data_IF_726474367050
#
_entry.id   IF_726474367050
#
_cell.length_a   1.000
_cell.length_b   1.000
_cell.length_c   1.000
_cell.angle_alpha   90.00
_cell.angle_beta   90.00
_cell.angle_gamma   90.00
#
_symmetry.space_group_name_H-M   'P 1'
#
loop_
_entity.id
_entity.type
_entity.pdbx_description
1 polymer ?
#
# COMPACT_ATOMS: atom_id res chain seq x y z
N UNK A 1 -7.55 -9.08 9.20
CA UNK A 1 -6.88 -9.23 8.10
C UNK A 1 -5.40 -8.91 8.49
N UNK A 2 -4.31 -10.02 8.60
CA UNK A 2 -3.12 -9.08 9.02
C UNK A 2 -2.34 -9.29 7.42
N UNK A 3 -1.32 -8.47 7.11
CA UNK A 3 -1.11 -7.93 6.01
C UNK A 3 0.49 -7.98 6.30
N UNK A 4 1.39 -8.39 5.16
CA UNK A 4 2.58 -8.97 5.29
C UNK A 4 3.01 -10.38 5.74
N UNK A 5 4.41 -10.36 5.30
CA UNK A 5 4.37 -12.21 6.12
C UNK A 5 4.36 -11.89 7.19
N UNK A 6 4.99 -11.14 8.48
CA UNK A 6 5.55 -11.15 10.01
C UNK A 6 3.87 -10.38 9.91
N UNK A 7 3.00 -10.29 9.22
CA UNK A 7 1.69 -9.75 9.97
C UNK A 7 1.57 -7.88 10.41
N UNK A 8 2.81 -7.58 10.44
CA UNK A 8 2.89 -6.27 10.98
C UNK A 8 2.14 -5.33 10.63
N UNK A 9 1.87 -4.91 9.13
CA UNK A 9 0.74 -3.95 8.53
C UNK A 9 -0.66 -4.25 9.08
N UNK A 10 -1.50 -3.03 9.30
CA UNK A 10 -2.78 -3.36 9.96
C UNK A 10 -3.52 -2.64 9.22
N UNK A 11 -3.25 -1.71 7.86
CA UNK A 11 -3.67 -1.33 6.96
C UNK A 11 -3.10 -1.27 5.84
N UNK A 12 -3.95 -1.59 4.27
CA UNK A 12 -3.75 -1.31 3.13
C UNK A 12 -2.41 -0.70 2.72
N UNK A 13 -2.44 0.75 3.57
CA UNK A 13 -1.51 1.84 3.10
C UNK A 13 0.35 1.25 3.78
N UNK A 14 -0.21 0.76 5.17
CA UNK A 14 0.82 0.74 5.77
C UNK A 14 1.68 -0.44 4.91
N UNK A 15 0.95 -1.65 4.23
CA UNK A 15 1.67 -2.84 3.48
C UNK A 15 2.23 -2.22 2.50
N UNK A 16 1.63 -1.36 1.69
CA UNK A 16 2.19 -0.71 0.91
C UNK A 16 3.75 0.26 0.97
N UNK A 17 3.67 0.66 2.11
CA UNK A 17 4.66 1.84 2.38
C UNK A 17 5.90 0.69 3.00
N UNK A 18 5.54 -0.23 3.46
CA UNK A 18 6.51 -1.57 3.63
C UNK A 18 6.97 -2.32 2.92
N UNK A 19 6.53 -2.07 1.70
CA UNK A 19 7.10 -3.07 0.67
C UNK A 19 8.92 -2.44 0.03
N UNK A 20 9.58 -3.63 0.31
CA UNK A 20 10.88 -3.08 -0.22
C UNK A 20 11.35 -4.52 -1.17
N UNK A 21 12.87 -4.24 -2.25
CA UNK A 21 13.12 -5.63 -2.93
C UNK A 21 11.99 -4.99 -4.37
N UNK A 22 11.71 -6.29 -4.63
CA UNK A 22 10.84 -6.32 -5.98
C UNK A 22 9.79 -5.28 -5.50
N UNK A 23 9.39 -5.24 -4.21
CA UNK A 23 7.98 -3.75 -4.36
C UNK A 23 8.56 -2.33 -4.06
N UNK A 24 9.48 -1.97 -4.41
CA UNK A 24 10.07 -0.44 -3.90
C UNK A 24 9.19 -0.13 -5.00
N UNK A 25 9.56 -0.37 -6.32
CA UNK A 25 9.10 0.52 -7.01
C UNK A 25 7.44 1.07 -7.05
N UNK A 26 6.57 0.11 -6.71
CA UNK A 26 5.30 -0.02 -6.55
C UNK A 26 5.02 1.23 -5.07
N UNK A 27 5.77 0.84 -4.32
CA UNK A 27 6.12 1.85 -2.85
C UNK A 27 6.42 3.64 -3.45
N UNK A 28 7.30 3.62 -4.59
CA UNK A 28 7.85 5.16 -4.54
C UNK A 28 6.74 5.74 -5.52
N UNK A 29 6.30 4.44 -6.44
CA UNK A 29 4.94 5.35 -7.05
C UNK A 29 3.31 5.58 -6.35
N UNK A 30 3.47 4.93 -5.21
CA UNK A 30 2.08 5.66 -3.95
C UNK A 30 2.47 6.36 -3.54
N UNK A 31 4.12 6.72 -2.81
CA UNK A 31 4.38 7.97 -2.58
C UNK A 31 4.55 9.26 -3.09
N UNK A 32 4.73 9.36 -4.36
CA UNK A 32 4.50 9.76 -5.67
C UNK A 32 3.22 10.95 -6.25
N UNK A 33 1.83 9.64 -5.58
CA UNK A 33 0.49 10.03 -6.03
C UNK A 33 0.31 11.04 -5.26
N UNK A 34 -0.63 12.30 -5.74
CA UNK A 34 -1.55 12.83 -4.94
C UNK A 34 -2.37 12.38 -3.92
N UNK A 35 -2.81 13.19 -2.90
CA UNK A 35 -3.56 12.52 -2.08
C UNK A 35 -5.03 12.06 -2.34
N UNK A 36 -5.71 12.31 -3.83
CA UNK A 36 -7.06 12.04 -3.80
C UNK A 36 -6.26 10.83 -4.82
N UNK A 37 -5.55 10.22 -5.19
CA UNK A 37 -5.29 9.61 -6.51
C UNK A 37 -4.88 7.88 -5.14
N UNK A 38 -4.05 8.48 -4.19
CA UNK A 38 -4.03 7.34 -3.03
C UNK A 38 -5.25 7.11 -2.46
N UNK A 39 -6.47 7.83 -2.35
CA UNK A 39 -7.41 7.50 -1.80
C UNK A 39 -8.32 6.20 -2.53
N UNK A 40 -8.07 6.59 -3.78
CA UNK A 40 -8.98 6.41 -4.84
C UNK A 40 -8.23 5.13 -4.82
N UNK A 41 -7.06 4.78 -4.97
CA UNK A 41 -6.45 3.62 -4.76
C UNK A 41 -6.67 2.33 -3.85
N UNK A 42 -6.67 2.95 -2.75
CA UNK A 42 -6.86 2.17 -1.30
C UNK A 42 -7.98 1.97 -1.53
N UNK A 43 -9.57 2.76 -2.02
CA UNK A 43 -10.96 2.37 -1.90
C UNK A 43 -11.33 1.16 -2.94
N UNK A 44 -10.52 1.30 -4.07
CA UNK A 44 -10.28 0.30 -5.10
C UNK A 44 -9.88 -1.13 -4.55
N UNK A 45 -8.57 -1.23 -3.74
CA UNK A 45 -8.26 -2.38 -2.98
C UNK A 45 -9.34 -2.64 -2.04
N UNK A 46 -9.81 -2.00 -1.32
CA UNK A 46 -10.89 -2.49 -0.03
C UNK A 46 -12.07 -3.17 -0.88
N UNK A 47 -12.68 -2.99 -2.28
CA UNK A 47 -13.53 -3.21 -2.92
C UNK A 47 -13.01 -5.59 -3.41
N UNK A 48 -12.04 -5.40 -3.54
CA UNK A 48 -11.96 -6.97 -3.48
C UNK A 48 -12.02 -7.80 -2.89
#
# INVERSE_FOLDING_TARGET
>A
RFMMHDGRARTLEEAILWHGGEGEFSKKAFVNMDKTDRDALIAFLESL
#
